data_IF_875199054316
#
_entry.id   IF_875199054316
#
_cell.length_a   1.000
_cell.length_b   1.000
_cell.length_c   1.000
_cell.angle_alpha   90.00
_cell.angle_beta   90.00
_cell.angle_gamma   90.00
#
_symmetry.space_group_name_H-M   'P 1'
#
loop_
_entity.id
_entity.type
_entity.pdbx_description
1 polymer ?
#
# COMPACT_ATOMS: atom_id res chain seq x y z
N UNK A 1 -22.62 21.98 3.22
CA UNK A 1 -22.72 21.80 1.67
C UNK A 1 -22.14 21.34 1.36
N UNK A 2 -21.62 22.34 -0.24
CA UNK A 2 -19.97 22.40 -0.78
C UNK A 2 -19.02 22.31 -0.56
N UNK A 3 -18.45 22.69 1.07
CA UNK A 3 -17.43 22.34 1.41
C UNK A 3 -17.57 21.28 1.82
N UNK A 4 -18.15 20.45 2.35
CA UNK A 4 -18.61 19.08 3.14
C UNK A 4 -18.59 17.95 1.65
N UNK A 5 -18.94 18.23 0.62
CA UNK A 5 -18.85 17.70 -0.35
C UNK A 5 -17.82 17.53 -1.71
N UNK A 6 -16.88 18.38 -1.01
CA UNK A 6 -15.50 18.51 -1.68
C UNK A 6 -14.94 17.60 -0.18
N UNK A 7 -14.64 17.79 0.93
CA UNK A 7 -14.29 17.24 1.94
C UNK A 7 -14.38 15.42 2.27
N UNK A 8 -16.04 15.46 1.62
CA UNK A 8 -15.89 13.74 1.84
C UNK A 8 -15.65 13.47 0.51
N UNK A 9 -15.33 13.47 -0.98
CA UNK A 9 -15.08 13.47 -2.01
C UNK A 9 -13.25 13.07 -1.94
N UNK A 10 -12.58 14.13 -1.09
CA UNK A 10 -11.20 14.20 -1.05
C UNK A 10 -11.03 13.27 0.00
N UNK A 11 -11.26 12.89 0.96
CA UNK A 11 -11.53 12.05 2.26
C UNK A 11 -11.63 10.23 1.30
N UNK A 12 -12.70 10.28 0.68
CA UNK A 12 -12.72 9.03 -0.41
C UNK A 12 -11.81 8.88 -1.66
N UNK A 13 -11.21 10.25 -1.94
CA UNK A 13 -10.04 9.86 -2.95
C UNK A 13 -8.77 9.84 -2.16
N UNK A 14 -8.94 9.87 -1.08
CA UNK A 14 -7.43 9.16 -0.17
C UNK A 14 -7.56 8.11 0.28
N UNK A 15 -8.90 7.73 0.70
CA UNK A 15 -9.00 6.48 0.84
C UNK A 15 -8.46 5.56 0.01
N UNK A 16 -8.37 5.78 -1.54
CA UNK A 16 -8.58 4.81 -2.56
C UNK A 16 -6.63 5.02 -3.10
N UNK A 17 -6.38 5.93 -2.36
CA UNK A 17 -5.06 6.19 -2.52
C UNK A 17 -3.92 4.81 -1.56
N UNK A 18 -4.81 5.45 -0.30
CA UNK A 18 -4.01 4.23 0.81
C UNK A 18 -4.68 2.79 0.93
N UNK A 19 -5.51 2.41 -0.17
CA UNK A 19 -5.93 1.05 -0.35
C UNK A 19 -4.99 0.58 -1.13
N UNK A 20 -4.64 2.15 -2.38
CA UNK A 20 -3.78 0.99 -3.70
C UNK A 20 -2.33 1.19 -2.65
N UNK A 21 -1.46 2.16 -2.02
CA UNK A 21 -0.30 2.00 -0.90
C UNK A 21 0.07 0.51 -0.43
N UNK A 22 -1.42 0.19 0.38
CA UNK A 22 -1.49 -1.11 0.91
C UNK A 22 -0.99 -2.24 -0.05
N UNK A 23 -2.29 -2.04 -1.05
CA UNK A 23 -2.12 -3.44 -2.16
C UNK A 23 -0.57 -3.75 -2.97
N UNK A 24 0.12 -2.46 -3.48
CA UNK A 24 1.37 -2.17 -3.46
C UNK A 24 2.49 -2.67 -2.62
N UNK A 25 1.82 -2.30 -1.34
CA UNK A 25 3.17 -3.08 -0.26
C UNK A 25 2.91 -4.41 -0.02
N UNK A 26 1.78 -4.90 -0.69
CA UNK A 26 1.76 -6.01 -0.49
C UNK A 26 2.64 -7.50 -1.93
N UNK A 27 2.16 -6.50 -2.76
CA UNK A 27 3.33 -6.92 -4.03
C UNK A 27 5.30 -7.29 -3.49
N UNK A 28 5.35 -8.21 -3.77
CA UNK A 28 6.78 -8.47 -3.64
C UNK A 28 7.42 -7.82 -4.64
N UNK A 29 9.03 -7.42 -4.64
CA UNK A 29 9.83 -6.50 -5.71
C UNK A 29 10.82 -6.65 -5.72
N UNK A 30 11.01 -8.13 -4.89
CA UNK A 30 12.78 -8.47 -4.76
C UNK A 30 13.73 -7.35 -3.97
N UNK A 31 12.95 -6.25 -3.62
CA UNK A 31 14.01 -5.46 -2.82
C UNK A 31 12.83 -5.57 -1.07
N UNK A 32 14.26 -5.92 -0.42
CA UNK A 32 13.48 -5.89 0.98
C UNK A 32 12.83 -4.76 1.45
N UNK A 33 12.21 -4.86 1.91
CA UNK A 33 10.98 -3.37 2.69
C UNK A 33 10.45 -3.92 4.19
N UNK A 34 10.70 -3.76 5.11
CA UNK A 34 10.09 -4.40 6.41
C UNK A 34 8.77 -4.21 6.72
N UNK A 35 8.28 -3.58 5.53
CA UNK A 35 6.42 -4.17 5.54
C UNK A 35 6.38 -5.28 4.73
N UNK A 36 6.43 -6.40 4.08
CA UNK A 36 6.82 -7.28 4.26
C UNK A 36 6.48 -8.73 5.60
N UNK A 37 6.76 -7.84 6.35
CA UNK A 37 6.99 -8.65 7.64
C UNK A 37 5.78 -8.13 8.51
N UNK A 38 4.64 -7.17 8.43
CA UNK A 38 3.60 -6.66 9.23
C UNK A 38 2.55 -7.43 9.47
N UNK A 39 2.22 -8.31 8.54
CA UNK A 39 1.26 -9.38 8.78
C UNK A 39 1.34 -10.66 9.21
N UNK A 40 2.78 -11.15 10.04
CA UNK A 40 3.55 -11.80 10.82
C UNK A 40 2.79 -11.91 11.54
N UNK A 41 2.33 -13.02 12.49
CA UNK A 41 2.06 -12.61 13.97
C UNK A 41 3.05 -13.73 15.00
N UNK A 42 3.32 -13.65 15.89
CA UNK A 42 4.30 -14.32 16.58
C UNK A 42 3.80 -14.84 18.00
N UNK A 43 3.87 -16.51 18.28
CA UNK A 43 3.17 -16.55 19.73
C UNK A 43 4.39 -15.84 20.73
N UNK A 44 3.66 -14.61 21.74
CA UNK A 44 4.08 -14.35 22.74
C UNK A 44 3.15 -15.33 24.18
N UNK A 45 3.86 -15.76 24.38
CA UNK A 45 3.80 -16.28 25.41
C UNK A 45 2.05 -16.84 25.52
N UNK A 46 1.46 -17.39 24.74
CA UNK A 46 0.32 -18.04 24.13
C UNK A 46 -0.72 -16.61 23.72
N UNK A 47 -0.44 -15.77 23.06
CA UNK A 47 -0.77 -14.85 22.98
C UNK A 47 -0.20 -14.39 21.45
N UNK A 48 -1.33 -14.19 20.15
CA UNK A 48 -0.57 -13.70 18.87
C UNK A 48 -0.43 -12.46 18.75
N UNK A 49 0.69 -11.62 18.81
CA UNK A 49 1.26 -10.47 18.35
C UNK A 49 1.89 -10.02 16.99
N UNK A 50 1.92 -8.92 16.70
CA UNK A 50 2.39 -8.77 15.13
C UNK A 50 3.67 -8.51 15.77
N UNK A 51 4.99 -8.68 14.72
CA UNK A 51 6.20 -9.35 14.98
C UNK A 51 7.03 -7.60 15.15
N UNK A 52 6.68 -6.78 14.83
CA UNK A 52 6.56 -5.37 15.04
C UNK A 52 6.93 -5.00 16.16
N UNK A 53 5.70 -5.88 16.75
CA UNK A 53 6.06 -5.11 18.52
C UNK A 53 6.88 -6.20 19.39
N UNK A 54 7.28 -7.44 18.83
CA UNK A 54 8.31 -8.20 19.56
C UNK A 54 9.64 -8.02 18.74
N UNK A 55 10.29 -7.29 18.02
CA UNK A 55 11.42 -6.89 17.23
C UNK A 55 11.60 -6.21 16.81
N UNK A 56 12.50 -5.58 16.36
CA UNK A 56 13.05 -4.57 15.14
C UNK A 56 13.25 -4.91 14.01
N UNK A 57 12.66 -4.53 13.20
CA UNK A 57 12.62 -5.10 11.81
C UNK A 57 13.93 -3.77 10.80
N UNK A 58 14.94 -4.11 10.79
CA UNK A 58 15.75 -3.66 9.65
C UNK A 58 16.23 -3.78 8.71
N UNK A 59 16.68 -3.35 7.74
CA UNK A 59 17.62 -3.81 6.34
C UNK A 59 18.64 -4.06 6.76
N UNK A 60 19.46 -5.21 6.23
CA UNK A 60 20.72 -5.38 6.39
C UNK A 60 21.19 -5.36 5.52
N UNK A 61 20.40 -5.78 3.70
CA UNK A 61 20.94 -5.58 2.80
C UNK A 61 19.56 -5.45 1.84
N UNK A 62 19.77 -5.12 0.38
CA UNK A 62 18.92 -4.26 -0.41
C UNK A 62 17.61 -6.19 -0.39
N UNK A 63 18.29 -7.26 -0.17
CA UNK A 63 17.85 -8.87 -0.48
C UNK A 63 17.39 -9.61 1.27
N UNK A 64 18.16 -8.69 2.05
CA UNK A 64 18.23 -9.50 3.40
C UNK A 64 17.43 -8.50 4.62
N UNK A 65 16.58 -9.60 5.66
CA UNK A 65 15.41 -8.49 6.48
C UNK A 65 16.53 -9.17 7.72
N UNK A 66 16.93 -7.99 8.39
CA UNK A 66 17.26 -8.32 9.70
C UNK A 66 15.81 -8.11 10.56
N UNK A 67 15.57 -9.19 11.14
CA UNK A 67 15.20 -9.16 12.64
C UNK A 67 15.85 -9.24 13.98
N UNK A 68 15.70 -8.29 14.66
CA UNK A 68 16.26 -8.06 16.13
C UNK A 68 14.92 -8.21 17.16
N UNK A 69 15.09 -9.67 17.87
CA UNK A 69 14.14 -9.85 18.98
C UNK A 69 14.09 -8.92 20.18
N UNK A 70 13.54 -8.36 21.06
CA UNK A 70 13.65 -7.68 22.05
C UNK A 70 13.93 -8.70 23.41
N UNK A 71 13.81 -9.74 22.94
CA UNK A 71 14.15 -11.05 23.92
C UNK A 71 14.57 -12.13 22.95
N UNK A 72 15.46 -12.67 23.73
CA UNK A 72 16.54 -14.01 23.16
C UNK A 72 15.61 -15.02 22.41
N UNK A 73 15.27 -15.15 24.04
CA UNK A 73 14.05 -16.22 24.09
C UNK A 73 12.82 -16.73 23.04
N UNK A 74 12.76 -15.82 22.24
CA UNK A 74 11.51 -14.91 21.16
C UNK A 74 12.32 -15.25 19.82
N UNK A 75 13.62 -15.63 19.30
CA UNK A 75 14.02 -15.94 18.63
C UNK A 75 13.81 -17.18 17.73
N UNK A 76 13.29 -17.98 18.35
CA UNK A 76 13.00 -19.38 17.47
C UNK A 76 11.23 -19.13 17.14
N UNK A 77 10.70 -18.94 18.44
CA UNK A 77 9.44 -18.09 17.90
C UNK A 77 8.87 -17.53 16.84
N UNK A 78 9.89 -16.38 16.44
CA UNK A 78 10.03 -15.88 15.02
C UNK A 78 10.55 -16.49 14.13
N UNK A 79 11.06 -17.64 14.55
CA UNK A 79 12.05 -18.17 12.90
C UNK A 79 10.75 -18.84 12.56
N UNK A 80 10.11 -19.28 13.42
CA UNK A 80 8.75 -20.27 13.14
C UNK A 80 7.66 -19.47 12.82
N UNK A 81 7.37 -18.69 13.46
CA UNK A 81 6.17 -17.60 12.57
C UNK A 81 6.59 -17.30 11.32
N UNK A 82 7.82 -16.77 10.48
CA UNK A 82 8.53 -16.33 9.67
C UNK A 82 8.57 -17.72 8.43
N UNK A 83 8.80 -18.65 8.76
CA UNK A 83 9.12 -19.90 8.27
C UNK A 83 7.66 -20.59 7.83
N UNK A 84 6.38 -20.15 9.02
CA UNK A 84 5.17 -20.55 8.46
C UNK A 84 4.01 -20.02 8.04
N UNK A 85 4.96 -18.66 7.93
CA UNK A 85 4.10 -17.50 6.94
C UNK A 85 3.84 -17.99 5.80
N UNK A 86 3.02 -17.55 4.82
CA UNK A 86 2.20 -17.68 3.43
C UNK A 86 3.48 -16.92 2.48
N UNK A 87 4.99 -16.74 3.30
CA UNK A 87 5.92 -15.85 2.36
C UNK A 87 6.85 -16.39 1.89
N UNK A 88 7.14 -18.01 2.18
CA UNK A 88 7.94 -19.15 1.94
C UNK A 88 9.54 -18.19 2.08
N UNK A 89 9.76 -17.77 2.97
CA UNK A 89 11.07 -17.52 3.17
C UNK A 89 11.46 -18.55 4.51
N UNK A 90 12.57 -18.27 4.07
CA UNK A 90 13.65 -19.28 4.86
C UNK A 90 14.33 -17.96 5.77
N UNK A 91 13.92 -18.17 6.90
CA UNK A 91 14.65 -17.44 7.97
C UNK A 91 15.97 -18.04 8.48
N UNK A 92 17.20 -17.90 8.97
CA UNK A 92 18.44 -18.12 9.45
C UNK A 92 18.18 -17.31 10.57
N UNK A 93 18.63 -17.90 12.02
CA UNK A 93 19.72 -17.30 12.98
C UNK A 93 21.08 -16.86 12.58
N UNK A 94 21.25 -15.76 13.03
CA UNK A 94 22.94 -15.49 13.36
C UNK A 94 23.04 -14.73 14.96
N UNK A 95 23.49 -15.02 15.71
CA UNK A 95 23.51 -14.90 17.10
C UNK A 95 22.23 -14.29 17.71
N UNK A 96 22.16 -12.90 18.16
CA UNK A 96 20.75 -12.57 18.74
C UNK A 96 19.91 -11.65 17.01
N UNK A 97 20.57 -11.63 15.94
CA UNK A 97 19.25 -11.37 14.84
C UNK A 97 18.74 -12.71 13.74
N UNK A 98 17.85 -12.29 14.15
CA UNK A 98 17.02 -13.34 12.57
C UNK A 98 17.04 -12.68 11.42
N UNK A 99 17.97 -13.37 10.46
CA UNK A 99 17.96 -12.82 8.85
C UNK A 99 17.02 -14.00 8.18
N UNK A 100 16.61 -12.77 7.34
CA UNK A 100 15.57 -13.14 6.33
C UNK A 100 15.82 -13.28 5.01
N UNK A 101 16.56 -13.70 4.03
CA UNK A 101 17.08 -13.69 2.79
C UNK A 101 15.40 -13.92 2.09
N UNK A 102 15.59 -12.75 0.99
CA UNK A 102 14.12 -13.11 0.05
C UNK A 102 14.79 -13.59 -1.14
N UNK A 103 14.26 -14.66 -1.48
CA UNK A 103 14.73 -15.62 -2.90
C UNK A 103 14.15 -14.34 -4.10
N UNK A 104 15.44 -14.39 -4.86
CA UNK A 104 15.35 -13.29 -6.48
C UNK A 104 13.85 -13.91 -7.25
N UNK A 105 13.28 -13.07 -7.67
CA UNK A 105 12.16 -13.38 -8.67
C UNK A 105 13.04 -13.88 -9.82
N UNK A 106 11.85 -14.73 -10.36
CA UNK A 106 12.65 -15.39 -11.88
C UNK A 106 12.16 -13.95 -12.89
N UNK A 107 12.82 -13.68 -13.80
CA UNK A 107 12.43 -12.51 -14.68
C UNK A 107 10.74 -12.77 -15.33
N UNK A 108 10.49 -14.26 -15.25
CA UNK A 108 8.87 -14.21 -15.72
C UNK A 108 7.92 -14.24 -14.98
N UNK A 109 8.62 -13.68 -12.72
CA UNK A 109 7.73 -14.09 -12.25
C UNK A 109 7.75 -12.22 -11.87
N UNK A 110 8.80 -11.34 -12.24
CA UNK A 110 8.72 -10.33 -12.38
C UNK A 110 7.65 -9.65 -13.82
N UNK A 111 7.59 -10.26 -14.86
CA UNK A 111 6.76 -9.53 -15.90
C UNK A 111 5.66 -10.12 -15.70
N UNK A 112 5.11 -10.91 -14.92
CA UNK A 112 3.58 -10.96 -14.39
C UNK A 112 3.37 -10.17 -13.15
N UNK A 113 4.40 -9.89 -12.17
CA UNK A 113 3.98 -8.73 -10.98
C UNK A 113 3.64 -7.61 -11.75
N UNK A 114 4.44 -7.16 -12.93
CA UNK A 114 4.52 -5.65 -13.40
C UNK A 114 3.03 -5.60 -14.03
N UNK A 115 2.34 -6.59 -14.52
CA UNK A 115 1.06 -6.80 -15.36
C UNK A 115 -0.26 -6.92 -14.16
N UNK A 116 -0.10 -7.10 -13.12
CA UNK A 116 -0.46 -7.06 -11.76
C UNK A 116 -1.00 -5.82 -11.22
N UNK A 117 0.14 -5.46 -10.80
CA UNK A 117 0.78 -3.92 -11.05
C UNK A 117 0.02 -2.89 -11.33
N UNK A 118 0.23 -3.05 -12.52
CA UNK A 118 -0.73 -1.96 -13.67
C UNK A 118 -1.85 -1.70 -13.05
N UNK A 119 -2.93 -3.30 -13.36
CA UNK A 119 -4.03 -3.66 -13.11
C UNK A 119 -4.57 -2.82 -11.68
N UNK A 120 -3.66 -2.88 -10.67
CA UNK A 120 -4.14 -2.01 -9.34
C UNK A 120 -4.04 -0.97 -10.16
N UNK A 121 -3.24 -0.38 -10.07
CA UNK A 121 -3.07 1.07 -10.60
C UNK A 121 -4.38 1.53 -11.10
N UNK A 122 -4.85 0.42 -12.69
CA UNK A 122 -5.47 1.19 -13.15
C UNK A 122 -6.98 1.16 -12.71
N UNK A 123 -7.47 -0.05 -11.54
CA UNK A 123 -8.31 -0.42 -10.86
C UNK A 123 -8.74 1.37 -9.80
N UNK A 124 -7.63 1.64 -9.13
CA UNK A 124 -7.41 2.98 -8.38
C UNK A 124 -7.97 4.22 -9.46
N UNK A 125 -7.03 4.24 -10.63
CA UNK A 125 -7.61 5.23 -11.45
C UNK A 125 -9.27 5.59 -11.46
N UNK A 126 -9.69 4.27 -12.42
CA UNK A 126 -11.32 4.07 -12.03
C UNK A 126 -11.77 4.34 -10.92
N UNK A 127 -11.84 3.88 -10.01
CA UNK A 127 -12.11 4.55 -8.82
C UNK A 127 -12.23 6.02 -8.21
N UNK A 128 -10.98 6.52 -8.44
CA UNK A 128 -11.04 8.01 -8.60
C UNK A 128 -11.71 8.61 -9.86
N UNK A 129 -11.69 8.26 -10.65
CA UNK A 129 -12.57 8.96 -12.03
C UNK A 129 -14.07 8.56 -11.45
N UNK A 130 -14.71 7.50 -11.11
CA UNK A 130 -15.92 7.24 -10.32
C UNK A 130 -15.92 8.44 -9.07
N UNK A 131 -15.28 8.22 -8.04
CA UNK A 131 -15.79 9.21 -7.64
C UNK A 131 -15.87 10.82 -7.90
N UNK A 132 -14.99 11.69 -9.01
CA UNK A 132 -15.18 12.14 -9.80
C UNK A 132 -16.41 12.40 -10.24
N UNK A 133 -17.32 11.56 -11.11
CA UNK A 133 -18.38 11.49 -11.36
C UNK A 133 -19.61 11.43 -11.11
N UNK A 134 -19.32 10.95 -9.78
CA UNK A 134 -20.44 10.74 -8.18
C UNK A 134 -20.72 12.38 -7.89
N UNK A 135 -19.20 12.87 -7.20
CA UNK A 135 -19.51 14.39 -7.25
C UNK A 135 -19.78 15.21 -8.19
N UNK A 136 -19.52 15.10 -9.37
CA UNK A 136 -20.47 16.12 -10.35
C UNK A 136 -21.85 15.72 -10.58
N UNK A 137 -22.47 14.43 -10.00
CA UNK A 137 -23.66 14.04 -10.19
C UNK A 137 -24.58 14.49 -8.92
N UNK A 138 -24.08 14.62 -7.66
CA UNK A 138 -23.82 15.56 -6.52
C UNK A 138 -24.69 17.05 -6.59
N UNK A 139 -23.81 17.78 -7.62
CA UNK A 139 -23.40 19.47 -7.69
C UNK A 139 -24.48 19.47 -8.89
N UNK A 140 -24.80 18.57 -9.69
CA UNK A 140 -25.61 19.06 -10.93
C UNK A 140 -27.44 18.68 -9.92
N UNK A 141 -27.67 17.76 -9.42
CA UNK A 141 -29.08 17.32 -8.47
C UNK A 141 -29.00 18.41 -7.57
N UNK A 142 -28.44 19.28 -7.04
CA UNK A 142 -27.88 20.76 -6.08
C UNK A 142 -28.08 21.20 -6.77
N UNK A 143 -28.08 22.17 -8.27
CA UNK A 143 -28.30 22.60 -8.78
C UNK A 143 -29.67 22.77 -9.57
N UNK A 144 -30.17 21.25 -9.92
CA UNK A 144 -31.65 21.29 -9.66
C UNK A 144 -32.99 21.79 -8.91
N UNK A 145 -32.04 21.25 -7.15
CA UNK A 145 -32.60 21.60 -6.20
C UNK A 145 -32.85 23.06 -6.01
N UNK A 146 -31.98 23.79 -6.29
CA UNK A 146 -31.74 25.58 -6.26
C UNK A 146 -31.06 25.68 -5.32
N UNK A 147 -30.47 24.68 -5.04
CA UNK A 147 -29.57 24.71 -3.36
C UNK A 147 -27.65 25.49 -3.32
N UNK A 148 -27.42 25.38 -5.12
CA UNK A 148 -26.40 26.14 -5.21
C UNK A 148 -26.51 26.85 -6.61
N UNK A 149 -25.61 27.94 -7.02
CA UNK A 149 -25.75 28.95 -8.11
C UNK A 149 -24.32 28.30 -9.12
N UNK A 150 -25.40 28.33 -10.31
CA UNK A 150 -24.18 27.82 -11.36
C UNK A 150 -22.73 28.33 -11.50
N UNK A 151 -22.39 29.87 -11.21
CA UNK A 151 -21.33 30.35 -10.81
C UNK A 151 -20.42 29.35 -9.62
N UNK A 152 -21.12 28.74 -8.89
CA UNK A 152 -20.59 28.03 -7.48
C UNK A 152 -20.52 26.63 -8.05
N UNK A 153 -21.37 25.83 -8.97
CA UNK A 153 -21.24 24.80 -9.40
C UNK A 153 -19.97 24.90 -10.68
N UNK A 154 -20.07 25.49 -11.32
CA UNK A 154 -18.55 25.05 -12.71
C UNK A 154 -17.19 25.98 -11.27
N UNK A 155 -17.10 26.54 -10.37
CA UNK A 155 -16.12 26.69 -9.37
C UNK A 155 -15.88 25.16 -8.68
N UNK A 156 -16.54 24.37 -8.41
CA UNK A 156 -16.69 23.53 -7.65
C UNK A 156 -15.99 22.48 -8.40
N UNK A 157 -16.71 22.39 -9.38
CA UNK A 157 -16.26 21.30 -11.12
C UNK A 157 -15.09 21.36 -11.34
N UNK A 158 -14.77 22.80 -11.20
CA UNK A 158 -13.36 22.98 -11.57
C UNK A 158 -12.13 22.64 -10.28
N UNK A 159 -12.28 22.75 -9.36
CA UNK A 159 -11.73 22.16 -7.91
C UNK A 159 -11.73 20.74 -8.01
N UNK A 160 -13.01 20.16 -8.24
CA UNK A 160 -13.25 18.72 -8.17
C UNK A 160 -12.04 17.77 -9.13
N UNK A 161 -11.76 18.87 -10.69
CA UNK A 161 -10.97 18.14 -11.72
C UNK A 161 -9.43 18.34 -10.77
N UNK A 162 -9.38 19.56 -10.46
CA UNK A 162 -8.17 19.38 -10.09
C UNK A 162 -7.42 18.46 -8.70
N UNK A 163 -8.20 18.92 -7.66
CA UNK A 163 -8.40 17.39 -6.73
C UNK A 163 -8.22 15.87 -7.55
N UNK A 164 -8.90 15.63 -8.79
CA UNK A 164 -8.55 14.38 -9.50
C UNK A 164 -7.39 14.39 -10.31
N UNK A 165 -7.07 14.99 -11.28
CA UNK A 165 -5.84 15.31 -11.64
C UNK A 165 -4.40 15.14 -10.87
N UNK A 166 -4.34 15.53 -9.01
CA UNK A 166 -3.48 15.53 -8.68
C UNK A 166 -3.31 13.88 -8.09
N UNK A 167 -4.44 13.67 -7.52
CA UNK A 167 -4.48 12.20 -6.50
C UNK A 167 -4.39 11.20 -8.33
N UNK A 168 -4.81 11.12 -9.42
CA UNK A 168 -3.87 10.39 -10.79
C UNK A 168 -2.50 10.54 -10.96
N UNK A 169 -2.30 11.62 -10.51
CA UNK A 169 -0.46 12.10 -10.48
C UNK A 169 -0.15 11.72 -9.28
N UNK A 170 -0.27 11.06 -8.25
CA UNK A 170 0.31 10.46 -7.27
C UNK A 170 0.34 9.13 -7.16
N UNK A 171 -1.12 8.29 -8.06
CA UNK A 171 -0.80 6.79 -9.10
C UNK A 171 0.12 6.70 -9.59
N UNK A 172 0.24 7.57 -10.57
CA UNK A 172 1.28 7.59 -11.54
C UNK A 172 2.28 7.17 -10.72
N UNK A 173 2.84 7.87 -10.18
CA UNK A 173 4.35 8.14 -9.73
C UNK A 173 4.46 6.96 -8.47
N UNK A 174 3.13 6.65 -7.88
CA UNK A 174 3.38 5.45 -6.97
C UNK A 174 3.69 4.16 -8.17
N UNK A 175 3.08 3.94 -9.05
CA UNK A 175 2.81 2.98 -10.23
C UNK A 175 4.71 3.44 -10.89
N UNK A 176 5.10 4.26 -11.10
CA UNK A 176 6.36 4.45 -11.78
C UNK A 176 7.67 3.95 -10.24
N UNK A 177 7.50 4.37 -9.43
CA UNK A 177 7.92 4.02 -8.06
C UNK A 177 8.31 2.61 -8.68
N UNK A 178 7.40 1.73 -8.43
CA UNK A 178 6.95 -0.03 -7.98
C UNK A 178 7.73 -0.68 -9.38
N UNK A 179 7.49 -0.27 -10.69
CA UNK A 179 7.81 -0.02 -11.42
C UNK A 179 9.42 -0.46 -11.78
N UNK A 180 9.65 0.76 -11.39
CA UNK A 180 11.21 0.96 -10.73
C UNK A 180 11.97 -0.18 -10.03
N UNK A 181 11.32 -0.58 -8.56
CA UNK A 181 12.12 -1.09 -7.91
C UNK A 181 11.58 -2.65 -8.37
N UNK A 182 10.73 -3.05 -9.25
CA UNK A 182 10.26 -4.18 -10.05
C UNK A 182 11.71 -4.77 -10.61
N UNK A 183 12.14 -3.48 -11.28
CA UNK A 183 13.06 -3.79 -12.79
C UNK A 183 14.20 -3.47 -12.08
N UNK A 184 15.08 -3.20 -11.12
CA UNK A 184 15.84 -3.13 -10.38
C UNK A 184 16.64 -3.90 -9.99
N UNK A 185 17.90 -4.53 -10.61
CA UNK A 185 18.76 -5.24 -10.30
C UNK A 185 19.28 -5.21 -8.94
#
# INVERSE_FOLDING_TARGET
MIPELKKSTEQKMQKSLEALKNDLGKVRTGRAHAGILDHVQVDYYGSMMPINQVANINLIDARTIGVTPWEKKLATAIEKAIRDSDLGLNPSSVGDTVRVPMPALTEERRKDLIKVVRGEAENARVAVRNLRRDANHALKEAMKAKTISEDEERRTQEEVQKLTDRHIAEIDKALAQKESDLMAV
#
